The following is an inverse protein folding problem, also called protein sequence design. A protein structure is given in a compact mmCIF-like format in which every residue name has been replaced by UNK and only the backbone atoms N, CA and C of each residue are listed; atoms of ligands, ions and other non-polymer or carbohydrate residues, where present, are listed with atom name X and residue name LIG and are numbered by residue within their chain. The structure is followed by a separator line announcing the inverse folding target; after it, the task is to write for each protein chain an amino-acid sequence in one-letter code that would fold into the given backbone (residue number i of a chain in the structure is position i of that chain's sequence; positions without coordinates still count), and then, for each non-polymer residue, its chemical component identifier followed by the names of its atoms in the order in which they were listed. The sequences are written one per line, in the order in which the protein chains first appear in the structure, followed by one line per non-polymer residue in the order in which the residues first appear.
data_IF_190246383377
#
_entry.id   IF_190246383377
#
_cell.length_a   1.000
_cell.length_b   1.000
_cell.length_c   1.000
_cell.angle_alpha   90.00
_cell.angle_beta   90.00
_cell.angle_gamma   90.00
#
_symmetry.space_group_name_H-M   'P 1'
#
loop_
_entity.id
_entity.type
_entity.pdbx_description
1 polymer ?
#
# COMPACT_ATOMS: atom_id res chain seq x y z
N UNK A 1 3.00 22.98 0.10
CA UNK A 1 2.85 22.85 -1.03
C UNK A 1 1.76 22.27 -1.04
N UNK A 2 0.38 22.81 -1.52
CA UNK A 2 -0.76 22.33 -1.12
C UNK A 2 -0.80 21.42 -2.02
N UNK A 3 -1.56 20.29 -1.09
CA UNK A 3 -2.51 19.12 -1.32
C UNK A 3 -3.21 19.60 -2.35
N UNK A 4 -3.86 19.45 -4.08
CA UNK A 4 -4.87 19.48 -4.13
C UNK A 4 -6.21 19.20 -3.50
N UNK A 5 -7.16 20.28 -3.57
CA UNK A 5 -8.47 19.52 -3.27
C UNK A 5 -9.51 18.39 -3.92
N UNK A 6 -8.76 18.11 -4.65
CA UNK A 6 -8.91 17.15 -5.51
C UNK A 6 -9.26 15.57 -4.92
N UNK A 7 -10.43 15.32 -4.84
CA UNK A 7 -10.41 13.55 -3.86
C UNK A 7 -10.21 12.56 -4.58
N UNK A 8 -8.54 12.44 -3.75
CA UNK A 8 -8.07 10.86 -4.14
C UNK A 8 -8.75 9.56 -4.35
N UNK A 9 -9.33 8.92 -5.01
CA UNK A 9 -10.01 7.56 -5.01
C UNK A 9 -9.19 6.47 -3.79
N UNK A 10 -9.66 6.16 -3.04
CA UNK A 10 -8.41 5.09 -2.34
C UNK A 10 -9.88 4.16 -2.90
N UNK A 11 -8.70 2.75 -3.11
CA UNK A 11 -9.30 1.54 -2.91
C UNK A 11 -8.57 0.68 -2.60
N UNK A 12 -8.92 -1.29 -2.82
CA UNK A 12 -8.19 -2.19 -2.59
C UNK A 12 -7.52 -1.75 -3.78
N UNK A 13 -6.12 -2.86 -3.32
CA UNK A 13 -4.67 -2.75 -4.29
C UNK A 13 -5.42 -3.73 -5.40
N UNK A 14 -5.43 -3.80 -6.61
CA UNK A 14 -4.94 -4.75 -7.56
C UNK A 14 -3.84 -5.83 -7.48
N UNK A 15 -3.57 -6.64 -8.25
CA UNK A 15 -2.48 -7.73 -8.17
C UNK A 15 -1.22 -7.08 -8.24
N UNK A 16 -1.26 -5.62 -10.13
CA UNK A 16 -0.17 -5.38 -10.22
C UNK A 16 0.02 -4.16 -9.25
N UNK A 17 -0.66 -3.45 -8.25
CA UNK A 17 -0.16 -2.18 -7.57
C UNK A 17 0.24 -2.28 -6.64
N UNK A 18 0.57 -4.03 -5.94
CA UNK A 18 1.26 -4.43 -4.58
C UNK A 18 2.62 -3.96 -4.66
N UNK A 19 3.29 -4.31 -5.81
CA UNK A 19 4.91 -3.88 -5.66
C UNK A 19 4.63 -2.40 -5.69
N UNK A 20 4.26 -1.70 -6.02
CA UNK A 20 4.13 -0.05 -5.69
C UNK A 20 4.09 -0.03 -4.31
N UNK A 21 2.81 -0.05 -3.20
CA UNK A 21 2.37 -0.46 -2.40
C UNK A 21 3.57 -0.63 -1.44
N UNK A 22 4.26 -1.30 -1.63
CA UNK A 22 5.88 -2.24 -0.82
C UNK A 22 6.69 -0.98 -0.91
N UNK A 23 6.89 -0.93 -1.93
CA UNK A 23 8.01 0.15 -2.28
C UNK A 23 7.86 1.74 -1.62
N UNK A 24 6.31 2.41 -1.64
CA UNK A 24 5.86 2.92 -0.78
C UNK A 24 6.15 3.27 1.42
N UNK A 25 5.60 1.93 1.29
CA UNK A 25 6.06 1.41 2.92
C UNK A 25 7.64 1.29 3.19
N UNK A 26 8.58 0.49 2.03
CA UNK A 26 9.84 0.48 2.25
C UNK A 26 10.52 2.32 2.12
N UNK A 27 10.18 3.03 1.73
CA UNK A 27 10.49 4.46 1.23
C UNK A 27 10.43 5.04 2.36
N UNK A 28 9.13 4.81 3.25
CA UNK A 28 8.43 5.55 4.65
C UNK A 28 8.67 5.00 5.81
N UNK A 29 9.26 3.86 5.55
CA UNK A 29 9.75 2.93 7.18
C UNK A 29 11.39 3.03 6.61
N UNK A 30 11.87 4.05 6.87
CA UNK A 30 13.26 4.27 6.44
C UNK A 30 14.36 2.49 7.02
N UNK A 31 13.86 1.68 7.67
CA UNK A 31 14.86 0.44 7.84
C UNK A 31 13.85 -0.89 7.96
N UNK A 32 12.92 -0.29 6.83
CA UNK A 32 12.10 -2.01 7.40
C UNK A 32 12.94 -2.61 6.17
N UNK A 33 13.20 -3.98 5.95
CA UNK A 33 13.54 -4.88 5.35
C UNK A 33 12.39 -5.46 4.12
N UNK A 34 12.28 -4.68 2.73
CA UNK A 34 11.22 -5.15 1.64
C UNK A 34 11.01 -6.68 2.18
N UNK A 35 12.12 -7.50 2.04
CA UNK A 35 11.77 -9.50 1.64
C UNK A 35 10.71 -9.31 3.42
N UNK A 36 10.71 -8.63 4.60
CA UNK A 36 10.59 -9.03 5.47
C UNK A 36 8.64 -8.89 5.23
N UNK A 37 8.29 -7.21 5.24
CA UNK A 37 6.89 -6.70 4.21
C UNK A 37 6.51 -7.32 3.49
N UNK A 38 6.98 -8.05 2.06
CA UNK A 38 6.57 -8.99 1.60
C UNK A 38 6.06 -9.84 2.11
N UNK A 39 7.19 -10.64 2.71
CA UNK A 39 6.65 -12.28 4.08
C UNK A 39 5.84 -11.89 4.61
N UNK A 40 5.76 -10.93 5.36
CA UNK A 40 4.40 -10.88 6.19
C UNK A 40 3.35 -10.53 5.26
N UNK A 41 2.96 -10.10 4.24
CA UNK A 41 1.61 -9.81 3.28
C UNK A 41 1.18 -11.16 2.77
N UNK A 42 2.48 -11.82 2.17
CA UNK A 42 2.33 -13.32 1.54
C UNK A 42 1.97 -14.09 2.47
N UNK A 43 2.31 -13.92 3.90
CA UNK A 43 2.12 -15.04 4.99
C UNK A 43 0.76 -14.22 5.65
N UNK A 44 0.02 -13.17 5.52
CA UNK A 44 -1.33 -12.86 6.14
C UNK A 44 -2.13 -12.81 5.21
N UNK A 45 -2.10 -13.77 3.92
CA UNK A 45 -3.00 -14.32 3.03
C UNK A 45 -3.81 -14.90 3.31
N UNK A 46 -3.57 -15.62 4.46
CA UNK A 46 -4.44 -16.77 5.08
C UNK A 46 -5.46 -15.71 6.06
N UNK A 47 -5.65 -15.28 6.28
CA UNK A 47 -6.76 -14.16 7.25
C UNK A 47 -6.99 -12.68 7.22
N UNK A 48 -7.67 -12.38 6.77
CA UNK A 48 -8.40 -11.11 6.74
C UNK A 48 -7.76 -9.74 6.38
N UNK A 49 -6.24 -9.13 6.37
CA UNK A 49 -5.49 -7.89 6.11
C UNK A 49 -5.68 -7.79 4.61
N UNK A 50 -5.64 -6.48 4.32
CA UNK A 50 -6.13 -5.81 3.16
C UNK A 50 -5.50 -4.68 2.54
N UNK A 51 -4.72 -4.30 1.60
CA UNK A 51 -3.78 -3.68 1.49
C UNK A 51 -4.72 -2.46 0.25
N UNK A 52 -5.12 -1.24 0.61
CA UNK A 52 -5.66 0.16 0.21
C UNK A 52 -4.79 1.05 -0.02
N UNK A 53 -4.67 0.95 -1.67
CA UNK A 53 -4.09 2.53 -1.97
C UNK A 53 -5.35 4.07 -2.86
N UNK A 54 -4.43 4.52 -2.79
CA UNK A 54 -4.24 5.76 -3.32
C UNK A 54 -3.95 5.73 -4.66
N UNK A 55 -4.92 6.06 -5.31
CA UNK A 55 -4.50 6.41 -7.35
C UNK A 55 -4.33 7.53 -8.07
N UNK A 56 -3.70 8.40 -8.48
CA UNK A 56 -3.79 9.57 -9.68
C UNK A 56 -3.43 8.63 -10.55
N UNK A 57 -4.47 8.82 -11.22
CA UNK A 57 -4.14 8.01 -12.55
C UNK A 57 -3.70 6.67 -13.05
N UNK A 58 -2.55 6.66 -13.09
CA UNK A 58 -1.87 5.34 -12.91
C UNK A 58 -0.92 5.06 -12.05
N UNK A 59 -0.76 6.21 -11.19
CA UNK A 59 0.33 5.95 -10.30
C UNK A 59 -0.09 6.01 -8.66
N UNK A 60 0.24 4.33 -7.67
CA UNK A 60 -0.11 5.02 -6.47
C UNK A 60 0.83 5.76 -6.16
N UNK A 61 0.31 6.60 -4.76
CA UNK A 61 0.49 7.43 -4.64
C UNK A 61 0.79 7.72 -3.47
N UNK A 62 0.02 6.37 -2.22
CA UNK A 62 -0.37 6.43 -1.28
C UNK A 62 -0.77 5.09 -1.23
N UNK A 63 -0.30 4.30 0.06
CA UNK A 63 -0.43 2.54 0.44
C UNK A 63 -0.88 2.40 2.18
N UNK A 64 -2.06 1.94 2.62
CA UNK A 64 -2.40 1.36 3.67
C UNK A 64 -2.46 0.13 4.03
N UNK A 65 -1.87 -0.28 4.57
CA UNK A 65 -2.50 -2.13 5.23
C UNK A 65 -3.29 -2.15 6.25
N UNK A 66 -4.14 -2.67 6.52
CA UNK A 66 -5.30 -2.81 7.59
C UNK A 66 -5.60 -4.40 7.63
N UNK A 67 -5.57 -4.50 9.11
CA UNK A 67 -6.19 -5.38 9.19
C UNK A 67 -7.40 -5.50 10.17
N UNK A 68 -8.69 -6.43 10.00
CA UNK A 68 -9.56 -6.66 10.80
C UNK A 68 -9.17 -6.20 11.76
N UNK A 69 -10.19 -5.72 12.63
CA UNK A 69 -10.10 -5.75 14.35
C UNK A 69 -10.84 -6.65 15.25
#
# INVERSE_FOLDING_TARGET
MAIPDDEIPVRAARPGEFVDAMRLFEGALLEVDAGAVRDAIESERDDEATVLVAVDGETVIGALYATPS
#
